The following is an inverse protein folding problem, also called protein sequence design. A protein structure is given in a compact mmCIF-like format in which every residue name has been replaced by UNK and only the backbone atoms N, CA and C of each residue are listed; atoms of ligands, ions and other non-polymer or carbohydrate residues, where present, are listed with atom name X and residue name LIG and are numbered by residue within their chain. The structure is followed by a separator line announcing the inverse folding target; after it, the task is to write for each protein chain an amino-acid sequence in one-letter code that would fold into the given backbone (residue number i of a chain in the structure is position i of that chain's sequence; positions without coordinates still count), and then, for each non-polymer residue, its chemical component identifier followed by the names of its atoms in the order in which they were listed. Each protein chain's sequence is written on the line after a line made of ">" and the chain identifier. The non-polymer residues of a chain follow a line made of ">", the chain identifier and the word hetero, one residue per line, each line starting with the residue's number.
data_IF_358579227813
#
_entry.id   IF_358579227813
#
_cell.length_a   1.000
_cell.length_b   1.000
_cell.length_c   1.000
_cell.angle_alpha   90.00
_cell.angle_beta   90.00
_cell.angle_gamma   90.00
#
_symmetry.space_group_name_H-M   'P 1'
#
loop_
_entity.id
_entity.type
_entity.pdbx_description
1 polymer ?
#
# COMPACT_ATOMS: atom_id res chain seq x y z
N UNK A 1 -17.36 16.73 6.33
CA UNK A 1 -16.43 14.94 6.50
C UNK A 1 -16.69 14.43 5.44
N UNK A 2 -16.41 14.09 4.00
CA UNK A 2 -16.61 13.31 2.94
C UNK A 2 -16.99 11.62 3.36
N UNK A 3 -17.48 10.88 2.90
CA UNK A 3 -17.40 9.76 3.31
C UNK A 3 -17.48 8.98 1.95
N UNK A 4 -16.45 8.94 1.55
CA UNK A 4 -16.62 7.76 0.65
C UNK A 4 -15.42 6.97 0.69
N UNK A 5 -16.54 5.46 -0.01
CA UNK A 5 -15.36 4.51 -0.23
C UNK A 5 -14.93 4.42 -1.50
N UNK A 6 -13.52 4.11 -1.66
CA UNK A 6 -12.19 3.74 -2.55
C UNK A 6 -11.91 2.50 -2.64
N UNK A 7 -12.28 2.07 -4.11
CA UNK A 7 -11.50 1.10 -4.72
C UNK A 7 -10.44 0.95 -5.48
N UNK A 8 -9.31 0.98 -5.46
CA UNK A 8 -8.25 1.32 -6.37
C UNK A 8 -7.35 0.08 -6.65
N UNK A 9 -6.75 -0.04 -8.04
CA UNK A 9 -6.88 -1.63 -8.70
C UNK A 9 -5.59 -1.81 -8.35
N UNK A 10 -4.78 -0.74 -8.67
CA UNK A 10 -3.15 -0.70 -9.24
C UNK A 10 -2.57 0.96 -8.41
N UNK A 11 -1.62 0.63 -7.73
CA UNK A 11 -0.72 1.55 -6.98
C UNK A 11 0.84 0.88 -7.03
N UNK A 12 1.75 2.00 -7.52
CA UNK A 12 2.97 1.98 -7.16
C UNK A 12 3.89 2.27 -6.22
N UNK A 13 3.32 3.05 -5.35
CA UNK A 13 3.84 3.48 -4.19
C UNK A 13 4.76 2.45 -3.20
N UNK A 14 4.65 1.74 -3.09
CA UNK A 14 5.46 0.82 -2.11
C UNK A 14 6.28 0.68 -2.45
N UNK A 15 7.17 0.40 -4.06
CA UNK A 15 8.44 0.81 -4.38
C UNK A 15 8.42 2.51 -4.30
N UNK A 16 7.67 3.10 -4.40
CA UNK A 16 8.26 4.68 -5.30
C UNK A 16 8.88 5.27 -3.15
N UNK A 17 8.27 4.80 -2.13
CA UNK A 17 8.30 4.75 -0.60
C UNK A 17 10.28 4.29 -0.20
N UNK A 18 10.87 3.35 -0.98
CA UNK A 18 11.51 2.93 -0.70
C UNK A 18 12.68 3.71 -1.15
N UNK A 19 12.08 4.15 -2.50
CA UNK A 19 13.13 4.46 -3.22
C UNK A 19 13.15 6.15 -2.96
N UNK A 20 12.34 6.83 -2.32
CA UNK A 20 12.78 8.18 -2.22
C UNK A 20 12.01 8.09 -0.38
N UNK A 21 12.57 7.01 0.49
CA UNK A 21 12.55 7.16 1.42
C UNK A 21 11.31 7.77 2.45
N UNK A 22 10.12 7.55 2.13
CA UNK A 22 9.44 8.27 2.30
C UNK A 22 8.45 7.72 3.33
N UNK A 23 7.33 7.84 4.46
CA UNK A 23 7.18 7.33 5.20
C UNK A 23 5.43 6.72 4.24
N UNK A 24 4.85 5.69 4.47
CA UNK A 24 3.19 5.14 4.25
C UNK A 24 2.44 6.58 4.89
N UNK A 25 2.55 6.66 5.97
CA UNK A 25 1.39 7.41 6.50
C UNK A 25 1.20 9.24 5.92
N UNK A 26 2.38 9.46 5.53
CA UNK A 26 2.54 11.27 5.15
C UNK A 26 3.72 11.09 3.86
N UNK A 27 3.12 11.58 2.85
CA UNK A 27 4.05 11.50 1.45
C UNK A 27 3.37 12.53 0.62
N UNK A 28 4.64 12.73 -0.56
CA UNK A 28 4.39 13.39 -1.72
C UNK A 28 3.54 12.46 -2.73
N UNK A 29 3.51 11.25 -3.13
CA UNK A 29 3.36 10.05 -3.76
C UNK A 29 1.98 10.01 -3.95
N UNK A 30 1.67 9.36 -4.45
CA UNK A 30 -0.13 8.80 -5.09
C UNK A 30 -0.91 8.42 -4.05
N UNK A 31 -0.64 7.41 -2.81
CA UNK A 31 -1.28 6.99 -1.78
C UNK A 31 -0.41 7.50 -0.74
N UNK A 32 -1.38 7.77 0.65
CA UNK A 32 -0.67 8.06 1.59
C UNK A 32 -1.85 7.69 2.82
N UNK A 33 -1.06 7.27 3.90
CA UNK A 33 -2.91 7.00 4.62
C UNK A 33 -4.06 8.11 5.13
N UNK A 34 -2.11 9.31 5.66
CA UNK A 34 -3.34 10.76 6.13
C UNK A 34 -4.31 10.78 5.24
N UNK A 35 -3.75 11.34 3.65
CA UNK A 35 -4.65 11.43 2.53
C UNK A 35 -5.91 10.36 2.25
N UNK A 36 -5.93 9.21 2.37
CA UNK A 36 -6.83 8.18 2.53
C UNK A 36 -7.98 8.28 3.28
N UNK A 37 -7.69 8.38 5.15
CA UNK A 37 -8.29 8.99 5.93
C UNK A 37 -9.66 9.91 5.82
N UNK A 38 -9.24 11.07 5.19
CA UNK A 38 -10.06 12.08 4.49
C UNK A 38 -10.92 11.87 4.06
N UNK A 39 -11.03 10.75 3.10
CA UNK A 39 -12.11 10.73 2.13
C UNK A 39 -13.23 9.30 2.52
N UNK A 40 -12.80 8.91 3.69
CA UNK A 40 -13.29 7.11 4.23
C UNK A 40 -12.93 5.91 4.20
N UNK A 41 -13.65 5.18 3.55
CA UNK A 41 -13.19 3.75 3.28
C UNK A 41 -12.27 3.50 2.18
N UNK A 42 -10.98 2.86 2.15
CA UNK A 42 -10.21 2.72 1.06
C UNK A 42 -9.86 1.57 1.12
N UNK A 43 -9.69 1.01 -0.17
CA UNK A 43 -9.24 -0.38 -0.63
C UNK A 43 -8.66 -0.33 -1.68
N UNK A 44 -7.40 -0.94 -1.59
CA UNK A 44 -6.03 -0.94 -2.31
C UNK A 44 -4.69 -1.85 -2.61
N UNK A 45 -5.54 -2.23 -3.92
CA UNK A 45 -3.71 -3.26 -4.54
C UNK A 45 -2.91 -2.43 -5.05
N UNK A 46 -2.17 -2.95 -4.20
CA UNK A 46 -0.42 -2.16 -3.99
C UNK A 46 0.26 -3.12 -4.97
N UNK A 47 1.25 -2.22 -6.46
CA UNK A 47 2.07 -3.28 -7.12
C UNK A 47 3.49 -2.98 -6.58
N UNK A 48 3.79 -4.11 -6.93
CA UNK A 48 6.00 -4.04 -6.95
C UNK A 48 6.40 -4.16 -8.25
N UNK A 49 6.12 -3.18 -9.08
CA UNK A 49 6.78 -3.05 -10.62
C UNK A 49 8.05 -2.40 -10.36
N UNK A 50 9.12 -3.40 -10.73
CA UNK A 50 10.48 -3.92 -10.67
C UNK A 50 11.35 -3.14 -12.21
N UNK A 51 10.72 -3.22 -13.55
CA UNK A 51 10.60 -2.92 -14.32
C UNK A 51 10.94 -1.56 -14.53
N UNK A 52 10.35 -0.31 -14.11
CA UNK A 52 10.84 0.71 -14.86
C UNK A 52 12.02 1.54 -13.55
N UNK A 53 12.50 0.74 -12.52
CA UNK A 53 13.50 0.92 -11.87
C UNK A 53 14.84 1.11 -12.11
N UNK A 54 15.65 1.77 -11.72
CA UNK A 54 17.04 2.78 -12.17
C UNK A 54 17.91 2.56 -11.25
N UNK A 55 17.65 1.23 -10.45
CA UNK A 55 19.04 1.24 -9.74
C UNK A 55 20.01 -0.16 -9.91
N UNK A 56 20.70 0.42 -9.57
CA UNK A 56 22.36 -0.66 -9.97
C UNK A 56 22.12 -1.72 -9.09
N UNK A 57 20.71 -2.68 -8.57
CA UNK A 57 20.71 -4.09 -8.48
C UNK A 57 19.99 -4.75 -9.01
N UNK A 58 20.23 -5.80 -8.66
CA UNK A 58 18.94 -6.90 -9.71
C UNK A 58 17.94 -6.93 -8.92
N UNK A 59 16.53 -6.61 -9.96
CA UNK A 59 15.61 -6.95 -10.01
C UNK A 59 14.66 -7.66 -8.66
N UNK A 60 15.01 -8.76 -8.58
CA UNK A 60 14.54 -9.64 -6.96
C UNK A 60 15.24 -9.23 -5.64
N UNK A 61 16.05 -8.56 -5.68
CA UNK A 61 16.58 -7.79 -4.90
C UNK A 61 15.95 -6.50 -4.46
N UNK A 62 15.37 -5.34 -5.21
CA UNK A 62 14.93 -4.34 -5.25
C UNK A 62 13.68 -4.49 -5.00
N UNK A 63 13.18 -6.04 -5.47
CA UNK A 63 11.45 -6.14 -4.81
C UNK A 63 11.35 -6.34 -3.25
N UNK A 64 12.83 -7.56 -2.95
CA UNK A 64 12.61 -7.67 -1.66
C UNK A 64 12.63 -6.44 -0.80
N UNK A 65 13.78 -5.69 -1.16
CA UNK A 65 13.77 -4.32 -0.20
C UNK A 65 12.94 -3.39 -0.22
N UNK A 66 11.80 -3.44 -1.26
CA UNK A 66 10.86 -2.93 -1.07
C UNK A 66 9.55 -3.11 -0.71
N UNK A 67 9.61 -4.57 -0.70
CA UNK A 67 8.82 -5.23 0.37
C UNK A 67 9.16 -5.22 1.67
N UNK A 68 10.11 -5.45 2.31
CA UNK A 68 10.24 -5.51 3.60
C UNK A 68 10.00 -4.43 4.30
N UNK A 69 10.53 -3.31 3.17
CA UNK A 69 10.12 -1.68 3.94
C UNK A 69 8.83 -1.66 3.94
N UNK A 70 7.85 -2.43 2.79
CA UNK A 70 6.29 -1.88 3.32
C UNK A 70 6.06 -2.78 3.96
N UNK A 71 6.48 -3.82 4.08
CA UNK A 71 5.87 -4.69 5.42
C UNK A 71 5.80 -4.04 7.10
N UNK A 72 7.01 -3.23 6.92
CA UNK A 72 7.67 -2.63 8.02
C UNK A 72 6.44 -1.67 8.31
N UNK A 73 6.36 -0.60 7.40
CA UNK A 73 5.24 0.77 7.53
C UNK A 73 3.80 -0.21 7.71
N UNK A 74 3.68 -1.29 6.97
CA UNK A 74 2.38 -1.67 7.65
C UNK A 74 2.23 -2.16 9.11
N UNK A 75 3.54 -2.34 9.66
CA UNK A 75 3.10 -2.69 11.00
C UNK A 75 3.08 -1.88 12.04
N UNK A 76 3.77 -0.64 11.09
CA UNK A 76 4.05 0.97 11.93
C UNK A 76 2.58 1.30 12.20
N UNK A 77 1.94 1.06 11.24
CA UNK A 77 0.66 1.76 10.83
C UNK A 77 -0.77 0.90 11.16
N UNK A 78 -0.47 -0.15 11.69
CA UNK A 78 -1.25 -0.94 12.00
C UNK A 78 -2.94 -0.85 12.23
N UNK A 79 -2.91 0.06 13.29
CA UNK A 79 -4.60 0.78 13.52
C UNK A 79 -5.08 1.58 12.25
N UNK A 80 -4.30 2.03 11.61
CA UNK A 80 -4.96 2.34 10.00
C UNK A 80 -5.16 1.50 9.04
N UNK A 81 -4.26 0.29 9.04
CA UNK A 81 -4.10 0.04 7.46
C UNK A 81 -4.13 -1.54 8.04
N UNK A 82 -4.45 -2.62 7.15
CA UNK A 82 -4.97 -4.00 7.13
C UNK A 82 -4.41 -4.79 6.12
N UNK A 83 -3.23 -5.75 6.17
CA UNK A 83 -3.31 -6.49 5.06
C UNK A 83 -3.99 -7.75 4.91
N UNK A 84 -4.76 -7.57 3.81
CA UNK A 84 -6.38 -8.57 3.22
C UNK A 84 -5.73 -9.44 2.55
N UNK A 85 -5.86 -10.93 2.74
CA UNK A 85 -5.99 -11.81 1.80
C UNK A 85 -6.78 -12.50 0.61
N UNK A 86 -7.96 -12.20 1.69
CA UNK A 86 -9.51 -12.69 0.76
C UNK A 86 -10.06 -11.57 0.50
N UNK A 87 -11.43 -11.64 0.33
CA UNK A 87 -12.42 -10.51 0.12
C UNK A 87 -12.98 -10.59 1.50
N UNK A 88 -13.52 -11.46 2.01
CA UNK A 88 -14.06 -11.70 3.34
C UNK A 88 -13.26 -10.88 4.25
N UNK A 89 -11.84 -11.05 4.70
CA UNK A 89 -11.32 -10.36 5.29
C UNK A 89 -11.15 -8.89 5.36
N UNK A 90 -11.15 -8.43 3.59
CA UNK A 90 -11.70 -7.14 3.13
C UNK A 90 -12.72 -6.85 3.93
N UNK A 91 -14.01 -7.55 3.81
CA UNK A 91 -15.19 -6.56 4.31
C UNK A 91 -15.20 -6.79 5.32
N UNK A 92 -14.64 -7.84 6.50
CA UNK A 92 -14.55 -7.33 7.70
C UNK A 92 -13.84 -6.29 8.46
N UNK A 93 -12.10 -6.05 7.68
CA UNK A 93 -11.86 -4.48 7.84
C UNK A 93 -12.59 -3.98 7.44
N UNK A 94 -13.32 -3.64 6.15
CA UNK A 94 -13.73 -2.40 5.80
C UNK A 94 -15.29 -2.15 6.59
N UNK A 95 -15.76 -2.86 7.51
CA UNK A 95 -16.39 -2.37 8.34
C UNK A 95 -16.07 -2.29 10.02
N UNK A 96 -14.73 -2.20 10.00
CA UNK A 96 -13.90 -1.54 11.52
C UNK A 96 -13.90 -0.22 10.85
N UNK A 97 -14.83 0.86 12.09
CA UNK A 97 -14.61 1.93 12.12
C UNK A 97 -13.60 2.86 12.17
N UNK A 98 -12.61 1.85 12.71
CA UNK A 98 -11.17 2.68 13.46
C UNK A 98 -9.78 2.43 11.96
N UNK A 99 -10.45 1.39 11.73
CA UNK A 99 -9.12 1.14 10.29
C UNK A 99 -10.10 1.68 9.06
N UNK A 100 -9.55 2.62 8.45
CA UNK A 100 -10.19 3.35 7.40
C UNK A 100 -9.73 2.68 6.01
N UNK A 101 -8.43 2.17 6.20
CA UNK A 101 -7.60 1.53 4.79
C UNK A 101 -7.37 0.40 4.90
N UNK A 102 -7.69 -0.61 3.82
CA UNK A 102 -7.49 -2.09 3.97
C UNK A 102 -6.46 -2.26 2.25
N UNK A 103 -5.89 -3.17 2.71
CA UNK A 103 -4.93 -3.38 1.75
C UNK A 103 -5.67 -4.83 1.25
N UNK A 104 -5.77 -4.84 -0.27
CA UNK A 104 -5.95 -6.47 -0.46
C UNK A 104 -3.81 -7.36 -1.26
N UNK A 105 -3.96 -8.45 -1.03
CA UNK A 105 -2.78 -8.65 -0.70
C UNK A 105 -2.23 -9.07 -2.50
N UNK A 106 -2.03 -8.44 -3.41
CA UNK A 106 -1.66 -8.83 -4.54
C UNK A 106 -0.61 -8.08 -4.99
N UNK A 107 0.71 -8.94 -4.50
CA UNK A 107 1.80 -8.62 -4.85
C UNK A 107 2.30 -9.58 -5.92
N UNK A 108 2.55 -8.03 -7.09
CA UNK A 108 3.44 -8.57 -8.55
C UNK A 108 4.85 -8.26 -8.10
N UNK A 109 5.83 -8.89 -8.31
CA UNK A 109 7.12 -8.50 -8.48
C UNK A 109 7.61 -8.42 -9.79
N UNK A 110 6.93 -8.01 -11.29
CA UNK A 110 7.26 -7.98 -12.43
C UNK A 110 5.96 -7.65 -13.01
N UNK A 111 6.16 -5.88 -13.93
CA UNK A 111 5.34 -5.76 -14.62
C UNK A 111 5.46 -5.73 -15.95
N UNK A 112 5.93 -6.93 -15.94
CA UNK A 112 6.74 -7.16 -17.47
C UNK A 112 5.61 -7.05 -18.21
#
# INVERSE_FOLDING_TARGET
>A
MTNYRVFDGHCDTPIELWLQNQPLLENTLAVSLARAQRLGGWAQFFAFCTAWVKAKLPRPEIFSRALDNFHAQLCENEDKITLCRTVSEAAVSASDTVRQSVILSSFSHSCA
#
